data_IF_099175352080
#
_entry.id   IF_099175352080
#
_cell.length_a   1.000
_cell.length_b   1.000
_cell.length_c   1.000
_cell.angle_alpha   90.00
_cell.angle_beta   90.00
_cell.angle_gamma   90.00
#
_symmetry.space_group_name_H-M   'P 1'
#
loop_
_entity.id
_entity.type
_entity.pdbx_description
1 polymer ?
#
# COMPACT_ATOMS: atom_id res chain seq x y z
N UNK A 1 41.61 68.63 2.99
CA UNK A 1 40.75 67.63 4.09
C UNK A 1 39.63 66.84 3.12
N UNK A 2 40.15 65.59 3.15
CA UNK A 2 39.47 64.80 2.18
C UNK A 2 38.25 63.76 3.19
N UNK A 3 37.64 64.12 2.56
CA UNK A 3 36.01 62.90 3.58
C UNK A 3 36.35 62.08 2.68
N UNK A 4 36.26 60.81 3.88
CA UNK A 4 36.28 59.60 3.74
C UNK A 4 34.79 58.66 2.81
N UNK A 5 35.06 58.02 1.68
CA UNK A 5 34.36 57.20 0.48
C UNK A 5 33.82 56.24 1.90
N UNK A 6 32.11 55.85 2.02
CA UNK A 6 31.45 54.37 2.30
C UNK A 6 31.23 53.76 1.29
N UNK A 7 31.76 52.66 1.87
CA UNK A 7 31.91 51.51 0.87
C UNK A 7 30.04 50.86 0.77
N UNK A 8 29.80 50.50 -0.25
CA UNK A 8 28.12 50.20 -0.70
C UNK A 8 28.63 48.55 -0.15
N UNK A 9 26.81 48.85 0.32
CA UNK A 9 26.90 46.87 0.93
C UNK A 9 26.03 46.46 -0.57
N UNK A 10 26.82 45.40 -0.61
CA UNK A 10 26.40 44.46 -1.59
C UNK A 10 24.98 43.99 -0.89
N UNK A 11 24.02 43.16 -1.50
CA UNK A 11 23.02 42.65 -1.07
C UNK A 11 23.30 40.80 -1.00
N UNK A 12 22.65 40.26 -0.16
CA UNK A 12 22.99 39.09 -0.39
C UNK A 12 22.84 38.22 -1.33
N UNK A 13 23.03 37.21 -1.68
CA UNK A 13 22.85 35.96 -2.79
C UNK A 13 21.74 35.67 -2.74
N UNK A 14 21.04 35.44 -1.55
CA UNK A 14 19.74 34.65 -1.11
C UNK A 14 18.59 35.50 -2.32
N UNK A 15 18.70 36.94 -2.40
CA UNK A 15 17.54 37.96 -2.73
C UNK A 15 17.72 37.57 -4.20
N UNK A 16 18.68 37.11 -4.65
CA UNK A 16 18.58 37.03 -6.61
C UNK A 16 18.50 35.51 -7.23
N UNK A 17 18.18 35.03 -6.29
CA UNK A 17 17.93 33.29 -6.84
C UNK A 17 16.23 32.98 -5.95
N UNK A 18 15.51 34.30 -5.46
CA UNK A 18 14.35 34.00 -5.17
C UNK A 18 13.70 34.65 -5.94
N UNK A 19 13.87 35.75 -6.64
CA UNK A 19 13.52 36.27 -8.27
C UNK A 19 13.46 35.82 -9.14
N UNK A 20 14.59 34.78 -9.39
CA UNK A 20 14.54 33.61 -10.77
C UNK A 20 13.48 32.39 -10.32
N UNK A 21 13.30 32.04 -9.63
CA UNK A 21 12.32 31.34 -9.27
C UNK A 21 10.70 31.55 -9.24
N UNK A 22 10.67 32.75 -8.88
CA UNK A 22 8.78 33.05 -9.45
C UNK A 22 8.64 33.29 -10.75
N UNK A 23 9.72 33.55 -11.96
CA UNK A 23 9.86 33.70 -13.50
C UNK A 23 9.55 32.28 -14.15
N UNK A 24 9.48 31.05 -13.63
CA UNK A 24 9.02 30.14 -14.53
C UNK A 24 8.02 29.20 -14.04
N UNK A 25 7.15 29.71 -13.20
CA UNK A 25 5.81 29.49 -12.83
C UNK A 25 4.57 29.98 -13.40
N UNK A 26 4.79 30.42 -14.67
CA UNK A 26 3.64 30.88 -15.54
C UNK A 26 3.62 30.56 -17.31
N UNK A 27 3.81 29.34 -17.29
CA UNK A 27 3.90 28.46 -18.58
C UNK A 27 3.21 27.28 -18.66
N UNK A 28 1.92 27.16 -17.64
CA UNK A 28 0.85 26.01 -17.64
C UNK A 28 0.52 26.33 -19.28
N UNK A 29 0.76 25.31 -19.76
CA UNK A 29 0.38 24.90 -21.46
C UNK A 29 -1.59 24.89 -20.92
N UNK A 30 -1.41 26.28 -21.57
CA UNK A 30 -3.51 26.36 -21.98
C UNK A 30 -3.42 25.18 -22.78
N UNK A 31 -4.32 24.51 -21.71
CA UNK A 31 -4.82 23.31 -22.49
C UNK A 31 -5.98 23.94 -23.75
N UNK A 32 -5.16 23.24 -24.86
CA UNK A 32 -5.73 23.57 -26.27
C UNK A 32 -7.06 23.20 -25.90
N UNK A 33 -7.94 24.80 -25.91
CA UNK A 33 -9.49 24.54 -26.22
C UNK A 33 -9.18 23.67 -27.61
N UNK A 34 -9.94 22.78 -28.21
CA UNK A 34 -10.37 22.46 -29.08
C UNK A 34 -11.10 23.35 -29.42
N UNK A 35 -10.36 23.71 -30.88
CA UNK A 35 -10.85 25.32 -31.79
C UNK A 35 -12.39 24.43 -32.22
N UNK A 36 -12.90 25.04 -31.86
CA UNK A 36 -14.64 24.81 -32.29
C UNK A 36 -14.71 25.26 -33.64
N UNK A 37 -14.09 24.52 -34.64
CA UNK A 37 -14.27 24.08 -35.83
C UNK A 37 -15.42 23.71 -36.53
N UNK A 38 -16.56 24.51 -36.52
CA UNK A 38 -17.83 23.88 -37.18
C UNK A 38 -17.63 23.39 -38.48
N UNK A 39 -16.79 23.62 -39.26
CA UNK A 39 -16.73 23.30 -40.71
C UNK A 39 -16.11 21.69 -40.66
N UNK A 40 -14.66 22.20 -40.09
CA UNK A 40 -14.24 20.56 -40.32
C UNK A 40 -15.10 19.75 -39.28
N UNK A 41 -15.90 19.66 -38.39
CA UNK A 41 -16.57 18.78 -37.33
C UNK A 41 -17.79 18.30 -38.52
N UNK A 42 -18.10 18.80 -39.31
CA UNK A 42 -19.39 18.86 -40.55
C UNK A 42 -18.78 17.74 -41.26
N UNK A 43 -17.55 18.33 -41.82
CA UNK A 43 -16.94 17.09 -42.92
C UNK A 43 -16.52 15.88 -42.57
N UNK A 44 -16.07 15.79 -41.43
CA UNK A 44 -15.94 14.63 -40.23
C UNK A 44 -17.24 13.89 -40.37
N UNK A 45 -18.07 14.65 -39.61
CA UNK A 45 -19.70 13.96 -40.13
C UNK A 45 -20.15 13.08 -40.76
N UNK A 46 -20.13 13.80 -41.59
CA UNK A 46 -20.34 13.78 -43.63
C UNK A 46 -19.35 12.32 -43.56
N UNK A 47 -18.06 12.28 -43.57
CA UNK A 47 -17.15 11.11 -43.79
C UNK A 47 -17.57 10.02 -42.93
N UNK A 48 -18.00 10.16 -41.47
CA UNK A 48 -18.32 8.78 -40.77
C UNK A 48 -20.05 8.49 -41.38
N UNK A 49 -20.65 9.42 -41.94
CA UNK A 49 -21.83 8.82 -42.50
C UNK A 49 -22.10 7.97 -43.68
N UNK A 50 -20.72 8.93 -44.66
CA UNK A 50 -20.25 7.91 -45.60
C UNK A 50 -19.42 6.05 -45.33
N UNK A 51 -18.68 6.46 -43.90
CA UNK A 51 -18.22 5.25 -43.86
C UNK A 51 -19.36 4.19 -43.40
N UNK A 52 -20.17 4.43 -42.62
CA UNK A 52 -21.41 4.02 -42.46
C UNK A 52 -22.10 3.02 -43.31
N UNK A 53 -21.86 3.21 -44.67
CA UNK A 53 -22.81 3.18 -45.90
C UNK A 53 -21.58 1.98 -46.46
N UNK A 54 -20.50 1.89 -46.30
CA UNK A 54 -19.78 1.15 -46.52
C UNK A 54 -19.33 0.29 -45.54
N UNK A 55 -20.37 -0.07 -44.33
CA UNK A 55 -20.11 -0.58 -43.06
C UNK A 55 -19.08 -0.68 -42.41
N UNK A 56 -17.99 0.08 -43.09
CA UNK A 56 -16.87 0.61 -41.75
C UNK A 56 -16.86 0.88 -40.50
N UNK A 57 -17.72 0.29 -39.76
CA UNK A 57 -18.09 0.69 -38.54
C UNK A 57 -16.79 1.37 -37.34
N UNK A 58 -15.32 1.16 -37.72
CA UNK A 58 -14.80 1.22 -37.13
C UNK A 58 -13.69 2.53 -37.43
N UNK A 59 -13.69 2.99 -38.79
CA UNK A 59 -13.82 3.94 -39.56
C UNK A 59 -14.33 5.28 -39.25
N UNK A 60 -15.96 4.78 -39.60
CA UNK A 60 -17.37 5.71 -39.11
C UNK A 60 -16.97 6.02 -37.65
N UNK A 61 -16.83 5.46 -36.73
CA UNK A 61 -16.60 5.54 -35.10
C UNK A 61 -15.44 6.27 -35.41
N UNK A 62 -14.24 6.51 -35.61
CA UNK A 62 -12.85 7.76 -35.27
C UNK A 62 -13.57 8.67 -35.96
N UNK A 63 -14.22 8.89 -37.53
CA UNK A 63 -15.12 10.16 -37.74
C UNK A 63 -15.59 11.09 -37.22
N UNK A 64 -16.77 10.25 -36.35
CA UNK A 64 -17.86 10.58 -35.79
C UNK A 64 -17.24 11.01 -34.33
N UNK A 65 -16.33 10.23 -33.34
CA UNK A 65 -15.28 10.65 -32.31
C UNK A 65 -14.87 12.11 -32.70
N UNK A 66 -13.88 12.32 -33.62
CA UNK A 66 -13.57 13.14 -34.51
C UNK A 66 -14.07 14.15 -34.45
N UNK A 67 -15.49 14.07 -35.29
CA UNK A 67 -16.24 15.47 -35.29
C UNK A 67 -17.19 15.99 -33.41
N UNK A 68 -17.16 14.93 -32.70
CA UNK A 68 -17.65 15.01 -31.47
C UNK A 68 -16.72 16.12 -31.17
N UNK A 69 -15.57 15.57 -30.86
CA UNK A 69 -14.55 16.65 -30.22
C UNK A 69 -14.33 18.29 -31.23
N UNK A 70 -14.40 18.22 -32.24
CA UNK A 70 -14.69 19.35 -32.42
C UNK A 70 -15.54 20.37 -32.22
N UNK A 71 -16.97 19.51 -32.42
CA UNK A 71 -18.20 20.49 -32.11
C UNK A 71 -19.07 18.97 -31.60
N UNK A 72 -18.93 19.28 -30.06
CA UNK A 72 -20.03 18.30 -29.26
C UNK A 72 -21.83 18.37 -30.11
N UNK A 73 -22.08 17.46 -30.86
CA UNK A 73 -23.84 17.43 -31.30
C UNK A 73 -24.23 16.26 -30.99
N UNK A 74 -25.99 16.00 -30.03
CA UNK A 74 -26.55 14.71 -29.71
C UNK A 74 -26.22 13.79 -30.73
N UNK A 75 -26.64 14.11 -32.16
CA UNK A 75 -26.60 13.89 -33.29
C UNK A 75 -25.81 12.66 -33.71
N UNK A 76 -24.33 13.26 -33.62
CA UNK A 76 -22.89 12.79 -33.24
C UNK A 76 -22.80 11.81 -32.13
N UNK A 77 -23.34 12.13 -31.41
CA UNK A 77 -23.13 11.76 -30.04
C UNK A 77 -24.17 9.77 -30.37
N UNK A 78 -25.01 10.34 -30.84
CA UNK A 78 -26.23 9.20 -31.70
C UNK A 78 -25.31 7.67 -32.47
N UNK A 79 -24.85 8.57 -33.51
CA UNK A 79 -24.27 7.69 -34.26
C UNK A 79 -22.69 7.24 -33.55
N UNK A 80 -22.05 7.69 -32.61
CA UNK A 80 -21.40 6.97 -32.17
C UNK A 80 -21.44 5.81 -31.38
N UNK A 81 -23.16 5.99 -30.31
CA UNK A 81 -23.52 4.77 -29.91
C UNK A 81 -24.29 3.74 -31.18
N UNK A 82 -24.33 3.90 -32.12
CA UNK A 82 -24.76 3.59 -33.57
C UNK A 82 -23.89 2.29 -34.20
N UNK A 83 -22.57 3.24 -34.06
CA UNK A 83 -21.24 2.34 -34.59
C UNK A 83 -20.67 1.16 -33.34
N UNK A 84 -20.79 1.80 -32.60
CA UNK A 84 -20.66 0.85 -31.19
C UNK A 84 -21.06 -0.16 -30.88
N UNK A 85 -22.66 -0.07 -31.22
CA UNK A 85 -23.39 -1.37 -31.56
C UNK A 85 -23.50 -2.42 -32.73
N UNK A 86 -23.13 -1.80 -33.42
CA UNK A 86 -23.01 -2.71 -34.79
C UNK A 86 -21.27 -3.70 -34.05
N UNK A 87 -20.46 -3.26 -33.48
CA UNK A 87 -19.74 -3.65 -33.50
C UNK A 87 -19.48 -4.39 -32.17
N UNK A 88 -20.72 -4.68 -31.56
CA UNK A 88 -21.07 -5.48 -30.41
C UNK A 88 -20.61 -4.55 -28.60
N UNK A 89 -20.36 -3.41 -28.86
CA UNK A 89 -19.62 -2.92 -27.66
C UNK A 89 -21.03 -2.41 -26.80
N UNK A 90 -21.60 -2.98 -26.49
CA UNK A 90 -22.68 -3.02 -26.24
C UNK A 90 -22.53 -1.74 -24.44
N UNK A 91 -21.92 -1.57 -23.85
CA UNK A 91 -21.75 -1.22 -22.64
C UNK A 91 -21.29 0.25 -22.98
N UNK A 92 -20.74 0.30 -23.99
CA UNK A 92 -19.82 1.64 -24.72
C UNK A 92 -21.28 2.31 -25.98
N UNK A 93 -21.71 1.62 -26.32
CA UNK A 93 -23.12 2.21 -26.86
C UNK A 93 -24.24 2.38 -26.16
N UNK A 94 -24.74 1.73 -25.34
CA UNK A 94 -25.38 2.25 -23.89
C UNK A 94 -25.40 3.77 -23.18
N UNK A 95 -24.00 3.85 -23.37
CA UNK A 95 -23.27 4.91 -22.44
C UNK A 95 -23.69 6.04 -23.79
N UNK A 96 -23.05 5.84 -24.69
CA UNK A 96 -23.29 6.85 -25.59
C UNK A 96 -24.47 7.39 -25.94
N UNK A 97 -25.95 6.21 -26.39
CA UNK A 97 -27.03 6.88 -26.50
C UNK A 97 -27.71 7.28 -25.27
N UNK A 98 -27.32 6.97 -24.11
CA UNK A 98 -27.76 7.72 -22.58
C UNK A 98 -27.21 9.49 -23.16
N UNK A 99 -26.12 9.52 -23.22
CA UNK A 99 -25.55 10.72 -23.32
C UNK A 99 -25.91 11.51 -24.36
N UNK A 100 -26.63 10.90 -25.84
CA UNK A 100 -27.41 12.10 -26.75
C UNK A 100 -28.61 12.16 -26.28
N UNK A 101 -29.46 11.50 -25.60
CA UNK A 101 -30.68 11.67 -24.77
C UNK A 101 -30.58 12.95 -23.83
N UNK A 102 -29.71 13.17 -23.02
CA UNK A 102 -28.98 13.88 -22.08
C UNK A 102 -28.63 15.03 -22.62
N UNK A 103 -27.63 15.35 -23.79
CA UNK A 103 -26.78 15.98 -24.68
C UNK A 103 -28.43 17.21 -25.30
N UNK A 104 -29.47 15.92 -25.64
CA UNK A 104 -30.87 16.96 -26.45
C UNK A 104 -31.24 17.95 -25.47
N UNK A 105 -31.83 18.75 -26.23
CA UNK A 105 -32.29 19.72 -25.73
C UNK A 105 -31.33 21.11 -24.18
N UNK A 106 -29.99 20.57 -24.55
CA UNK A 106 -29.68 21.46 -23.36
C UNK A 106 -29.31 22.88 -23.95
N UNK A 107 -29.00 23.01 -25.48
CA UNK A 107 -29.25 24.29 -25.81
C UNK A 107 -30.15 24.48 -27.56
N UNK A 108 -29.43 25.73 -28.02
CA UNK A 108 -30.21 25.29 -29.52
C UNK A 108 -29.91 24.81 -30.38
N UNK A 109 -30.82 24.48 -30.84
CA UNK A 109 -29.84 23.09 -32.24
C UNK A 109 -29.21 22.15 -31.57
N UNK A 110 -29.20 21.93 -30.65
CA UNK A 110 -29.11 20.66 -29.95
C UNK A 110 -30.36 19.88 -29.45
N UNK A 111 -31.04 19.26 -30.89
CA UNK A 111 -32.25 18.50 -30.36
C UNK A 111 -31.77 17.61 -31.25
N UNK A 112 -32.40 16.12 -30.60
CA UNK A 112 -32.39 15.05 -31.44
C UNK A 112 -33.89 15.37 -32.17
N UNK A 113 -34.28 14.56 -33.51
CA UNK A 113 -35.97 15.02 -33.91
C UNK A 113 -36.65 13.97 -33.15
N UNK A 114 -38.11 14.23 -32.93
CA UNK A 114 -38.69 13.28 -32.01
C UNK A 114 -38.33 12.09 -32.70
N UNK A 115 -38.12 11.30 -33.42
CA UNK A 115 -37.67 9.49 -34.22
C UNK A 115 -36.61 9.33 -33.94
N UNK A 116 -35.58 9.98 -33.52
CA UNK A 116 -34.46 9.68 -32.99
C UNK A 116 -34.87 9.74 -31.66
N UNK A 117 -34.90 10.33 -31.21
CA UNK A 117 -35.20 10.45 -29.41
C UNK A 117 -36.03 8.99 -29.01
N UNK A 118 -36.83 8.84 -30.17
CA UNK A 118 -37.25 7.40 -29.46
C UNK A 118 -36.57 6.15 -30.02
N UNK A 119 -36.21 6.16 -31.39
CA UNK A 119 -35.22 5.20 -31.28
C UNK A 119 -34.25 4.95 -30.47
N UNK A 120 -33.34 6.55 -29.70
CA UNK A 120 -32.57 5.90 -28.56
C UNK A 120 -33.12 5.24 -27.81
N UNK A 121 -34.09 5.82 -26.93
CA UNK A 121 -34.91 5.35 -26.40
C UNK A 121 -35.00 3.86 -25.71
N UNK A 122 -35.23 3.67 -27.33
CA UNK A 122 -35.65 1.75 -27.79
C UNK A 122 -34.40 1.01 -27.70
N UNK A 123 -33.02 1.69 -28.38
CA UNK A 123 -31.77 0.97 -28.28
C UNK A 123 -30.95 0.75 -26.96
N UNK A 124 -31.54 1.76 -26.17
CA UNK A 124 -30.89 1.81 -24.46
C UNK A 124 -31.97 0.66 -24.02
N UNK A 125 -33.18 0.68 -24.00
CA UNK A 125 -34.32 -0.28 -23.67
C UNK A 125 -33.68 -2.25 -24.12
N UNK A 126 -33.24 -2.10 -25.22
CA UNK A 126 -32.76 -3.59 -25.70
C UNK A 126 -31.20 -3.61 -25.35
N UNK A 127 -30.40 -2.87 -25.53
CA UNK A 127 -29.17 -3.15 -25.15
C UNK A 127 -29.47 -3.34 -23.72
N UNK A 128 -29.77 -2.83 -22.34
CA UNK A 128 -30.46 -3.06 -21.18
C UNK A 128 -30.39 -5.04 -21.05
N UNK A 129 -31.67 -5.03 -21.85
CA UNK A 129 -31.38 -6.51 -22.09
C UNK A 129 -30.29 -7.38 -22.58
N UNK A 130 -29.59 -6.98 -23.49
CA UNK A 130 -28.60 -7.45 -23.99
C UNK A 130 -27.69 -8.04 -22.63
N UNK A 131 -26.77 -6.40 -22.47
CA UNK A 131 -25.67 -6.74 -21.41
C UNK A 131 -26.24 -7.92 -20.10
N UNK A 132 -24.86 -8.44 -20.23
CA UNK A 132 -24.81 -9.87 -18.67
C UNK A 132 -24.79 -8.55 -17.80
N UNK A 133 -24.78 -9.66 -16.03
CA UNK A 133 -24.32 -9.22 -15.16
C UNK A 133 -23.46 -10.26 -14.36
N UNK A 134 -22.52 -9.93 -13.94
CA UNK A 134 -21.61 -10.97 -13.03
C UNK A 134 -21.96 -9.74 -11.58
N UNK A 135 -22.08 -10.69 -10.83
CA UNK A 135 -22.89 -10.99 -9.49
C UNK A 135 -21.32 -11.26 -8.41
N UNK A 136 -20.63 -10.42 -8.17
CA UNK A 136 -19.00 -10.65 -7.42
C UNK A 136 -18.92 -10.45 -6.46
N UNK A 137 -18.43 -11.58 -5.57
CA UNK A 137 -18.18 -11.53 -3.70
C UNK A 137 -16.23 -11.69 -4.02
N UNK A 138 -15.66 -10.72 -3.92
CA UNK A 138 -14.19 -10.84 -3.83
C UNK A 138 -13.61 -10.98 -2.14
N UNK A 139 -12.96 -11.57 -2.45
CA UNK A 139 -12.07 -11.87 -0.64
C UNK A 139 -10.58 -12.04 -0.95
N UNK A 140 -9.71 -11.24 -0.28
CA UNK A 140 -10.27 -10.41 0.44
C UNK A 140 -11.03 -8.69 0.07
N UNK A 141 -11.58 -8.04 1.02
CA UNK A 141 -12.18 -7.01 0.37
C UNK A 141 -11.62 -5.84 -0.50
N UNK A 142 -11.75 -5.13 -1.22
CA UNK A 142 -10.48 -3.79 -1.29
C UNK A 142 -9.80 -4.42 -2.50
N UNK A 143 -9.62 -5.91 -3.14
CA UNK A 143 -8.84 -6.02 -4.03
C UNK A 143 -8.94 -5.03 -5.23
N UNK A 144 -7.53 -5.14 -5.78
CA UNK A 144 -7.84 -4.56 -7.57
C UNK A 144 -8.37 -5.31 -8.15
N UNK A 145 -9.23 -4.68 -9.50
CA UNK A 145 -10.31 -5.02 -10.19
C UNK A 145 -9.91 -4.33 -11.52
N UNK A 146 -9.36 -5.35 -12.91
CA UNK A 146 -10.03 -4.99 -14.17
C UNK A 146 -10.78 -5.90 -15.01
N UNK A 147 -11.39 -5.58 -16.03
CA UNK A 147 -12.12 -6.53 -16.86
C UNK A 147 -11.73 -5.88 -18.09
N UNK A 148 -10.85 -7.03 -18.73
CA UNK A 148 -10.10 -7.22 -20.06
C UNK A 148 -8.71 -5.48 -20.36
N UNK A 149 -8.09 -5.47 -18.78
CA UNK A 149 -7.31 -4.86 -18.74
C UNK A 149 -7.82 -3.10 -18.83
N UNK A 150 -9.21 -3.12 -18.05
CA UNK A 150 -10.13 -2.03 -18.42
C UNK A 150 -10.41 -1.66 -17.02
N UNK A 151 -9.98 -0.87 -16.25
CA UNK A 151 -10.98 0.15 -14.76
C UNK A 151 -12.19 -0.27 -15.43
N UNK A 152 -12.50 -0.48 -13.55
CA UNK A 152 -14.46 -0.16 -14.09
C UNK A 152 -15.13 1.01 -13.58
N UNK A 153 -16.12 1.64 -13.91
CA UNK A 153 -16.43 3.07 -13.67
C UNK A 153 -17.95 2.15 -12.77
N UNK A 154 -18.44 3.44 -12.14
CA UNK A 154 -19.79 3.20 -11.30
C UNK A 154 -20.90 3.47 -12.20
N UNK A 155 -22.01 2.71 -12.27
CA UNK A 155 -23.05 3.10 -13.47
C UNK A 155 -23.53 3.58 -12.77
N UNK A 156 -24.96 4.41 -14.04
CA UNK A 156 -25.64 5.44 -13.53
C UNK A 156 -26.84 4.78 -12.46
N UNK A 157 -27.06 5.84 -11.47
CA UNK A 157 -28.23 5.64 -10.20
C UNK A 157 -29.14 4.95 -10.84
N UNK A 158 -29.98 5.36 -12.41
CA UNK A 158 -30.91 4.72 -12.69
C UNK A 158 -30.87 3.14 -12.94
N UNK A 159 -29.28 2.45 -13.21
CA UNK A 159 -28.72 1.51 -13.43
C UNK A 159 -28.65 0.62 -12.25
N UNK A 160 -28.03 0.96 -11.34
CA UNK A 160 -28.23 0.32 -10.08
C UNK A 160 -28.99 0.18 -9.59
N UNK A 161 -30.24 1.24 -9.29
CA UNK A 161 -31.30 0.98 -8.99
C UNK A 161 -32.02 -0.20 -9.55
N UNK A 162 -32.03 -0.26 -10.91
CA UNK A 162 -32.76 -1.54 -11.63
C UNK A 162 -32.12 -2.42 -11.45
N UNK A 163 -31.12 -3.14 -10.77
CA UNK A 163 -30.27 -4.30 -10.46
C UNK A 163 -30.22 -4.22 -9.30
N UNK A 164 -30.21 -3.53 -8.37
CA UNK A 164 -29.90 -3.67 -6.94
C UNK A 164 -28.65 -3.73 -6.47
N UNK A 165 -28.41 -2.59 -5.86
CA UNK A 165 -27.18 -2.89 -4.95
C UNK A 165 -25.86 -1.93 -5.75
N UNK A 166 -24.82 -2.17 -5.33
CA UNK A 166 -23.47 -1.64 -5.58
C UNK A 166 -23.39 -2.10 -7.16
N UNK A 167 -23.38 -1.31 -8.28
CA UNK A 167 -23.16 -1.89 -9.43
C UNK A 167 -22.30 -0.50 -10.43
N UNK A 168 -21.20 -1.63 -10.56
CA UNK A 168 -20.37 -1.04 -11.72
C UNK A 168 -20.48 -1.62 -13.35
N UNK A 169 -19.63 -0.76 -14.18
CA UNK A 169 -19.62 -1.11 -15.52
C UNK A 169 -18.61 -1.18 -16.14
N UNK A 170 -18.24 -1.95 -16.77
CA UNK A 170 -17.40 -2.68 -17.49
C UNK A 170 -17.32 -2.35 -18.82
N UNK A 171 -16.02 -2.28 -19.64
CA UNK A 171 -15.80 -1.88 -21.06
C UNK A 171 -15.98 -0.03 -21.63
N UNK A 172 -16.49 0.96 -20.59
CA UNK A 172 -16.51 1.82 -21.12
C UNK A 172 -15.49 2.64 -21.00
N UNK A 173 -14.34 2.66 -20.00
CA UNK A 173 -12.93 3.01 -19.88
C UNK A 173 -12.00 2.79 -20.72
N UNK A 174 -10.76 3.57 -21.03
CA UNK A 174 -9.87 3.17 -21.87
C UNK A 174 -9.19 1.94 -20.37
N UNK A 175 -8.23 1.34 -21.59
CA UNK A 175 -7.25 0.18 -21.06
C UNK A 175 -6.73 1.36 -19.78
N UNK A 176 -6.05 1.26 -18.86
CA UNK A 176 -5.32 1.33 -17.89
C UNK A 176 -4.83 0.50 -15.88
N UNK A 177 -4.57 1.10 -15.18
CA UNK A 177 -4.41 0.75 -13.56
C UNK A 177 -5.67 0.22 -13.24
N UNK A 178 -5.31 -0.61 -12.55
CA UNK A 178 -7.19 -0.86 -11.63
C UNK A 178 -7.23 -0.17 -10.65
N UNK A 179 -8.72 -0.53 -10.33
CA UNK A 179 -9.35 0.28 -9.14
C UNK A 179 -9.96 -0.64 -8.57
N UNK A 180 -9.70 -0.24 -7.04
CA UNK A 180 -10.46 -1.04 -5.91
C UNK A 180 -12.15 -1.43 -5.81
N UNK A 181 -12.32 -2.59 -5.93
CA UNK A 181 -13.73 -3.25 -5.94
C UNK A 181 -14.12 -2.85 -4.94
N UNK A 182 -15.32 -2.71 -4.73
CA UNK A 182 -16.66 -2.26 -3.86
C UNK A 182 -16.38 -3.75 -2.60
N UNK A 183 -16.50 -3.03 -1.60
CA UNK A 183 -16.43 -4.42 -0.41
C UNK A 183 -17.63 -5.19 -0.24
N UNK A 184 -17.72 -6.11 -0.08
CA UNK A 184 -18.83 -7.22 0.40
C UNK A 184 -19.14 -7.98 -1.51
N UNK A 185 -20.44 -8.04 -1.88
CA UNK A 185 -21.13 -8.27 -2.73
C UNK A 185 -21.54 -7.21 -3.72
N UNK A 186 -21.01 -6.92 -4.86
CA UNK A 186 -21.32 -6.22 -5.77
C UNK A 186 -21.62 -6.63 -7.45
N UNK A 187 -22.62 -5.68 -8.40
CA UNK A 187 -22.98 -6.37 -9.97
C UNK A 187 -21.96 -5.86 -10.49
N UNK A 188 -20.86 -5.83 -11.79
CA UNK A 188 -20.51 -5.37 -12.89
C UNK A 188 -21.61 -5.62 -14.30
N UNK A 189 -22.16 -4.69 -14.85
CA UNK A 189 -22.49 -4.90 -16.03
C UNK A 189 -21.76 -4.74 -17.14
N UNK A 190 -21.55 -6.05 -18.02
CA UNK A 190 -20.57 -6.26 -19.20
C UNK A 190 -21.29 -6.40 -20.24
N UNK A 191 -20.84 -6.07 -21.51
CA UNK A 191 -20.75 -7.00 -22.72
C UNK A 191 -21.18 -8.30 -22.86
N UNK A 192 -21.71 -9.02 -23.52
CA UNK A 192 -21.66 -10.95 -23.96
C UNK A 192 -20.64 -10.85 -24.03
N UNK A 193 -20.23 -12.22 -24.49
CA UNK A 193 -19.14 -12.57 -24.88
C UNK A 193 -17.39 -13.30 -24.04
N UNK A 194 -16.17 -13.65 -24.07
CA UNK A 194 -15.29 -13.95 -23.20
C UNK A 194 -14.99 -13.15 -22.48
N UNK A 195 -15.16 -12.81 -21.37
CA UNK A 195 -13.97 -11.52 -20.72
C UNK A 195 -13.05 -12.08 -19.42
N UNK A 196 -12.15 -11.17 -19.67
CA UNK A 196 -10.83 -11.98 -18.32
C UNK A 196 -11.26 -10.69 -17.26
N UNK A 197 -11.58 -11.85 -15.96
CA UNK A 197 -11.21 -10.42 -14.75
C UNK A 197 -10.00 -11.06 -13.92
N UNK A 198 -8.99 -9.65 -14.06
CA UNK A 198 -8.23 -9.68 -13.33
C UNK A 198 -8.02 -9.48 -12.16
N UNK A 199 -7.47 -9.89 -10.73
CA UNK A 199 -7.22 -9.89 -9.68
C UNK A 199 -5.71 -9.36 -9.25
N UNK A 200 -5.89 -8.17 -8.44
CA UNK A 200 -4.38 -8.24 -7.67
C UNK A 200 -5.07 -7.56 -6.21
N UNK A 201 -3.77 -7.72 -5.30
CA UNK A 201 -3.61 -7.38 -4.08
C UNK A 201 -2.23 -7.03 -3.49
N UNK A 202 -1.84 -6.08 -3.14
CA UNK A 202 -0.30 -6.32 -2.36
C UNK A 202 -0.36 -7.92 -1.21
N UNK A 203 0.51 -7.84 -1.54
CA UNK A 203 0.81 -9.16 -0.13
C UNK A 203 0.15 -10.82 -0.51
N UNK A 204 -0.77 -10.43 -1.91
CA UNK A 204 -1.60 -11.78 -2.38
C UNK A 204 -1.11 -12.18 -3.53
N UNK A 205 -1.12 -13.21 -4.19
CA UNK A 205 -0.83 -13.54 -5.58
C UNK A 205 -2.05 -13.25 -6.38
N UNK A 206 -1.74 -12.73 -7.54
CA UNK A 206 -2.60 -12.37 -9.04
C UNK A 206 -3.39 -13.59 -8.78
N UNK A 207 -5.09 -13.13 -9.41
CA UNK A 207 -5.58 -14.11 -10.22
C UNK A 207 -6.43 -13.71 -10.65
N UNK A 208 -6.61 -14.72 -12.08
CA UNK A 208 -6.96 -14.71 -13.62
C UNK A 208 -8.21 -15.52 -13.18
N UNK A 209 -9.56 -14.81 -14.03
CA UNK A 209 -10.62 -15.50 -13.97
C UNK A 209 -11.27 -15.04 -15.59
N UNK A 210 -11.49 -16.46 -16.33
CA UNK A 210 -11.91 -16.48 -17.55
C UNK A 210 -13.58 -16.74 -17.46
N UNK A 211 -14.41 -15.79 -17.77
CA UNK A 211 -16.01 -15.88 -18.17
C UNK A 211 -16.81 -15.49 -19.22
N UNK A 212 -17.29 -16.92 -19.83
CA UNK A 212 -18.33 -16.35 -20.96
C UNK A 212 -19.56 -15.97 -20.75
N UNK A 213 -20.00 -14.62 -20.85
CA UNK A 213 -21.49 -14.98 -20.67
C UNK A 213 -22.25 -14.81 -22.41
N UNK A 214 -23.26 -15.37 -22.15
CA UNK A 214 -24.54 -15.02 -22.50
C UNK A 214 -25.11 -13.92 -23.06
N UNK A 215 -26.15 -13.22 -23.68
CA UNK A 215 -26.79 -11.54 -23.82
C UNK A 215 -27.89 -12.29 -22.28
N UNK A 216 -27.56 -10.88 -21.58
CA UNK A 216 -29.01 -11.20 -20.58
C UNK A 216 -28.53 -11.74 -19.24
N UNK A 217 -27.42 -12.89 -19.69
CA UNK A 217 -26.91 -13.75 -18.20
C UNK A 217 -26.90 -12.66 -17.16
N UNK A 218 -26.97 -13.97 -16.00
CA UNK A 218 -26.33 -12.91 -14.81
C UNK A 218 -25.81 -14.38 -14.10
N UNK A 219 -24.61 -14.51 -13.92
CA UNK A 219 -23.74 -15.43 -13.04
C UNK A 219 -23.00 -14.54 -12.07
N UNK A 220 -22.96 -15.55 -11.08
CA UNK A 220 -22.97 -14.81 -10.06
C UNK A 220 -21.20 -15.65 -9.85
N UNK A 221 -20.23 -15.17 -9.05
CA UNK A 221 -18.96 -15.87 -8.71
C UNK A 221 -18.44 -15.03 -7.45
N UNK A 222 -17.62 -16.05 -6.86
CA UNK A 222 -16.92 -15.82 -5.58
C UNK A 222 -15.37 -16.47 -5.99
N UNK A 223 -14.52 -14.79 -6.04
CA UNK A 223 -12.96 -14.63 -6.55
C UNK A 223 -12.02 -14.70 -5.26
N UNK A 224 -11.90 -15.48 -5.13
CA UNK A 224 -10.05 -15.79 -3.83
C UNK A 224 -8.76 -15.18 -4.41
N UNK A 225 -8.45 -14.84 -3.53
CA UNK A 225 -6.70 -14.08 -3.49
C UNK A 225 -6.07 -14.92 -2.42
N UNK A 226 -5.21 -16.16 -3.09
CA UNK A 226 -4.11 -16.49 -1.72
C UNK A 226 -3.09 -15.90 -1.54
N UNK A 227 -3.09 -15.61 -0.07
CA UNK A 227 -2.02 -14.87 0.52
C UNK A 227 -0.77 -15.27 0.04
N UNK A 228 0.01 -14.45 -0.33
CA UNK A 228 2.06 -14.77 -0.66
C UNK A 228 2.31 -15.23 1.12
N UNK A 229 3.56 -15.86 0.88
CA UNK A 229 4.14 -16.26 2.14
C UNK A 229 4.76 -15.22 2.14
N UNK A 230 5.21 -14.83 3.84
CA UNK A 230 6.57 -13.81 3.95
C UNK A 230 7.81 -14.15 4.27
N UNK A 231 8.40 -13.10 4.13
CA UNK A 231 10.10 -14.29 3.76
C UNK A 231 10.39 -13.16 5.02
N UNK A 232 10.90 -14.43 6.12
CA UNK A 232 11.73 -13.89 7.46
C UNK A 232 13.33 -14.36 7.20
N UNK A 233 13.94 -12.62 7.51
CA UNK A 233 15.54 -13.24 7.27
C UNK A 233 16.09 -12.49 8.71
N UNK A 234 16.76 -13.63 9.62
CA UNK A 234 16.97 -13.12 10.92
C UNK A 234 18.59 -13.05 10.61
N UNK A 235 18.75 -12.04 11.30
CA UNK A 235 20.54 -12.09 11.36
C UNK A 235 21.02 -11.39 13.10
N UNK A 236 22.47 -11.73 13.35
CA UNK A 236 22.74 -11.17 14.27
C UNK A 236 24.15 -10.81 14.12
N UNK A 237 24.93 -10.04 15.05
CA UNK A 237 25.94 -9.24 15.52
C UNK A 237 27.00 -10.67 15.44
N UNK A 238 26.96 -11.53 15.31
CA UNK A 238 27.83 -12.39 15.61
C UNK A 238 27.38 -14.42 15.27
N UNK A 239 27.93 -14.55 13.84
CA UNK A 239 27.70 -15.60 12.75
C UNK A 239 27.18 -16.67 13.53
N UNK A 240 26.85 -17.66 12.78
CA UNK A 240 26.34 -19.20 13.38
C UNK A 240 25.37 -19.31 14.91
N UNK A 241 24.94 -18.24 15.20
CA UNK A 241 23.77 -18.50 16.04
C UNK A 241 22.55 -19.30 15.65
N UNK A 242 22.14 -20.06 16.53
CA UNK A 242 21.16 -20.77 16.49
C UNK A 242 19.54 -19.89 16.28
N UNK A 243 18.66 -20.13 15.78
CA UNK A 243 17.73 -19.38 15.27
C UNK A 243 16.29 -20.56 15.48
N UNK A 244 15.56 -20.45 16.52
CA UNK A 244 14.28 -20.59 16.38
C UNK A 244 13.21 -19.74 16.54
N UNK A 245 12.00 -20.30 15.52
CA UNK A 245 10.69 -19.46 15.39
C UNK A 245 9.96 -20.59 15.59
N UNK A 246 9.02 -20.01 16.38
CA UNK A 246 7.69 -20.72 17.23
C UNK A 246 8.16 -22.20 17.63
N UNK A 247 9.54 -22.22 18.21
CA UNK A 247 10.27 -23.06 18.88
C UNK A 247 10.57 -24.24 17.84
N UNK A 248 10.47 -23.90 16.61
CA UNK A 248 10.72 -24.55 15.76
C UNK A 248 12.19 -24.47 15.13
N UNK A 249 13.64 -24.85 15.29
CA UNK A 249 14.98 -24.99 14.82
C UNK A 249 14.68 -24.66 13.23
N UNK A 250 15.62 -23.30 12.76
CA UNK A 250 15.05 -23.14 11.52
C UNK A 250 16.95 -23.43 10.78
N UNK A 251 17.24 -23.21 11.44
CA UNK A 251 19.12 -23.01 11.24
C UNK A 251 20.31 -21.84 11.85
N UNK A 252 21.12 -21.88 11.44
CA UNK A 252 22.10 -20.76 11.62
C UNK A 252 22.04 -19.28 11.06
N UNK A 253 22.10 -18.15 11.85
CA UNK A 253 22.21 -17.15 11.30
C UNK A 253 23.38 -17.00 10.63
N UNK A 254 23.37 -15.86 9.28
CA UNK A 254 22.26 -15.29 8.64
C UNK A 254 21.22 -16.47 8.31
N UNK A 255 19.95 -16.98 8.31
CA UNK A 255 18.71 -17.85 7.67
C UNK A 255 18.04 -16.46 7.20
N UNK A 256 17.34 -17.48 5.75
CA UNK A 256 15.88 -16.75 5.52
C UNK A 256 15.33 -18.02 5.37
N UNK A 257 13.82 -17.74 5.65
CA UNK A 257 12.75 -18.57 5.63
C UNK A 257 11.68 -18.18 5.00
N UNK A 258 10.77 -19.12 4.38
CA UNK A 258 9.50 -18.62 3.80
C UNK A 258 8.48 -19.23 4.63
N UNK A 259 7.41 -18.68 5.23
CA UNK A 259 6.20 -19.04 6.10
C UNK A 259 4.87 -18.03 5.73
N UNK A 260 3.94 -18.70 6.52
CA UNK A 260 2.76 -18.05 6.14
C UNK A 260 2.84 -17.10 6.33
N UNK A 261 2.02 -15.82 6.27
CA UNK A 261 1.88 -14.24 7.27
C UNK A 261 0.86 -14.53 8.56
N UNK A 262 1.93 -13.94 9.48
CA UNK A 262 1.09 -13.90 10.79
C UNK A 262 2.29 -14.12 12.02
N UNK A 263 2.11 -13.95 13.24
CA UNK A 263 2.71 -13.70 14.44
C UNK A 263 4.03 -14.86 14.59
N UNK A 264 5.04 -14.72 14.67
CA UNK A 264 6.31 -15.16 14.85
C UNK A 264 6.99 -14.91 16.59
N UNK A 265 7.31 -15.93 16.88
CA UNK A 265 7.91 -15.37 18.01
C UNK A 265 9.18 -16.22 18.05
N UNK A 266 10.29 -15.22 17.36
CA UNK A 266 11.54 -15.69 17.22
C UNK A 266 12.64 -15.66 18.44
N UNK A 267 13.96 -16.55 18.83
CA UNK A 267 14.72 -16.66 19.43
C UNK A 267 15.93 -17.16 19.00
N UNK A 268 17.04 -16.32 19.58
CA UNK A 268 17.81 -16.80 18.87
C UNK A 268 18.88 -16.93 20.30
N UNK A 269 19.95 -18.10 20.03
CA UNK A 269 20.65 -18.72 20.93
C UNK A 269 22.05 -18.75 20.62
N UNK A 270 23.30 -18.53 21.36
CA UNK A 270 25.04 -18.78 20.85
C UNK A 270 24.96 -19.09 22.10
N UNK A 271 25.93 -20.16 22.74
CA UNK A 271 26.77 -20.44 23.80
C UNK A 271 27.79 -19.36 24.47
N UNK A 272 27.33 -19.07 25.89
CA UNK A 272 28.54 -18.03 26.46
C UNK A 272 27.45 -16.11 26.13
N UNK A 273 26.64 -16.40 25.30
CA UNK A 273 25.73 -15.31 25.30
C UNK A 273 23.94 -15.08 25.63
N UNK A 274 23.46 -13.83 25.61
CA UNK A 274 22.48 -13.85 26.33
C UNK A 274 21.48 -14.28 25.13
N UNK A 275 20.03 -14.62 25.64
CA UNK A 275 19.29 -15.42 24.82
C UNK A 275 18.52 -14.11 24.30
N UNK A 276 18.16 -13.69 22.89
CA UNK A 276 17.66 -12.40 22.21
C UNK A 276 16.15 -13.34 22.01
N UNK A 277 15.38 -12.61 22.06
CA UNK A 277 14.03 -12.81 22.21
C UNK A 277 13.15 -11.83 21.63
N UNK A 278 12.25 -11.86 21.02
CA UNK A 278 11.30 -11.30 19.98
C UNK A 278 10.34 -11.68 19.53
N UNK A 279 9.00 -10.96 19.54
CA UNK A 279 8.12 -11.57 18.43
C UNK A 279 8.02 -10.39 17.52
N UNK A 280 7.67 -10.90 15.88
CA UNK A 280 6.88 -10.08 15.22
C UNK A 280 6.00 -10.44 14.31
N UNK A 281 5.16 -9.84 14.00
CA UNK A 281 4.23 -10.04 13.08
C UNK A 281 4.81 -9.92 11.17
N UNK A 282 4.58 -11.04 10.51
CA UNK A 282 5.02 -10.49 9.30
C UNK A 282 3.39 -11.02 8.31
N UNK A 283 3.35 -9.51 7.40
CA UNK A 283 2.47 -9.59 6.62
C UNK A 283 2.29 -10.76 5.46
N UNK A 284 1.51 -10.46 4.84
CA UNK A 284 1.02 -11.52 3.39
C UNK A 284 2.68 -10.74 2.29
N UNK A 285 2.97 -11.58 1.89
CA UNK A 285 4.29 -11.02 1.18
C UNK A 285 5.32 -10.58 1.70
N UNK A 286 5.46 -9.88 2.69
CA UNK A 286 6.19 -9.37 3.53
C UNK A 286 7.86 -9.59 3.68
N UNK A 287 8.84 -8.61 3.36
CA UNK A 287 10.07 -9.07 4.01
C UNK A 287 10.22 -8.99 5.14
N UNK A 288 10.51 -9.44 6.15
CA UNK A 288 10.67 -9.44 7.39
C UNK A 288 11.95 -8.95 8.23
N UNK A 289 12.75 -8.44 8.64
CA UNK A 289 14.51 -8.53 8.88
C UNK A 289 14.02 -8.44 10.39
N UNK A 290 14.80 -9.77 11.14
CA UNK A 290 15.10 -9.48 12.38
C UNK A 290 16.40 -9.33 12.43
N UNK A 291 16.65 -8.28 13.54
CA UNK A 291 18.18 -8.68 13.67
C UNK A 291 18.48 -8.08 15.13
N UNK A 292 19.13 -9.57 15.16
CA UNK A 292 19.17 -9.76 17.11
C UNK A 292 20.50 -9.59 17.17
N UNK A 293 20.21 -8.71 18.33
CA UNK A 293 21.64 -8.24 19.53
C UNK A 293 22.29 -9.07 20.43
N UNK A 294 23.15 -10.25 20.32
CA UNK A 294 23.19 -10.82 21.33
C UNK A 294 24.70 -10.27 22.27
N UNK A 295 24.30 -10.30 23.11
CA UNK A 295 25.45 -9.57 24.30
C UNK A 295 26.08 -11.05 25.15
N UNK A 296 27.10 -10.67 25.39
CA UNK A 296 28.30 -11.82 26.31
C UNK A 296 27.63 -11.88 27.36
N UNK A 297 27.09 -13.05 27.89
CA UNK A 297 26.69 -13.71 28.99
C UNK A 297 27.65 -13.47 30.02
N UNK A 298 28.55 -12.44 30.41
CA UNK A 298 29.46 -11.89 31.43
C UNK A 298 29.39 -12.42 32.97
N UNK A 299 29.67 -13.79 33.71
CA UNK A 299 29.42 -13.84 34.61
C UNK A 299 29.26 -12.91 35.80
N UNK A 300 28.26 -12.27 36.71
CA UNK A 300 28.97 -11.26 37.59
C UNK A 300 29.86 -11.66 38.34
N UNK A 301 30.32 -10.54 38.84
CA UNK A 301 31.26 -11.09 40.03
C UNK A 301 31.03 -11.50 41.27
N UNK A 302 30.12 -11.29 41.79
CA UNK A 302 29.10 -12.33 42.95
C UNK A 302 28.77 -13.86 42.63
N UNK A 303 28.92 -14.10 41.12
CA UNK A 303 28.94 -15.47 40.67
C UNK A 303 30.04 -16.34 40.74
N UNK A 304 31.16 -15.97 40.67
CA UNK A 304 32.21 -16.02 40.90
C UNK A 304 32.82 -16.92 42.70
N UNK A 305 33.22 -18.01 42.67
CA UNK A 305 33.57 -18.62 44.03
C UNK A 305 34.13 -17.68 44.42
N UNK A 306 35.71 -16.89 43.87
CA UNK A 306 36.77 -16.69 44.60
C UNK A 306 36.50 -15.02 44.96
N UNK A 307 35.04 -14.49 44.93
CA UNK A 307 34.52 -13.37 45.33
C UNK A 307 34.28 -13.61 46.36
N UNK A 308 33.35 -14.64 47.03
CA UNK A 308 32.92 -14.96 48.18
C UNK A 308 34.07 -15.52 49.28
N UNK A 309 34.87 -16.06 48.66
CA UNK A 309 36.42 -16.39 49.10
C UNK A 309 37.09 -14.89 49.40
N UNK A 310 36.60 -13.85 48.49
CA UNK A 310 37.71 -12.20 49.14
C UNK A 310 36.94 -11.59 50.06
N UNK A 311 35.57 -11.95 49.93
CA UNK A 311 34.93 -11.25 51.25
C UNK A 311 35.30 -11.86 52.46
N UNK A 312 35.00 -13.24 52.42
CA UNK A 312 35.03 -13.96 53.45
C UNK A 312 36.58 -13.70 54.50
N UNK A 313 37.69 -13.47 53.29
CA UNK A 313 39.16 -13.37 53.85
C UNK A 313 38.74 -11.64 54.74
N UNK A 314 38.33 -10.88 54.12
CA UNK A 314 37.84 -9.44 54.57
C UNK A 314 37.45 -9.60 55.72
N UNK A 315 35.96 -10.43 55.64
CA UNK A 315 35.44 -10.48 57.33
C UNK A 315 35.65 -11.47 58.30
N UNK A 316 36.43 -12.32 57.83
CA UNK A 316 37.57 -13.22 59.10
C UNK A 316 38.45 -12.04 59.68
N UNK A 317 39.06 -11.25 58.45
CA UNK A 317 40.23 -10.28 58.87
C UNK A 317 39.89 -9.38 59.84
N UNK A 318 38.66 -8.49 58.98
CA UNK A 318 38.07 -7.41 60.62
C UNK A 318 37.41 -7.78 61.33
N UNK A 319 36.92 -9.12 61.66
CA UNK A 319 36.51 -9.95 63.06
C UNK A 319 38.04 -10.45 64.24
N UNK A 320 39.03 -10.88 63.13
CA UNK A 320 40.31 -11.01 63.79
C UNK A 320 40.82 -9.67 64.63
N UNK A 321 40.87 -8.75 63.81
CA UNK A 321 41.00 -7.16 63.82
C UNK A 321 40.48 -6.17 65.09
N UNK A 322 38.92 -6.84 65.28
CA UNK A 322 37.89 -6.12 66.03
C UNK A 322 38.71 -7.14 67.41
N UNK A 323 38.45 -8.24 67.43
CA UNK A 323 38.95 -9.23 68.37
C UNK A 323 40.09 -8.61 69.11
N UNK A 324 41.31 -8.36 68.16
CA UNK A 324 42.58 -8.07 68.90
C UNK A 324 42.41 -6.35 69.69
N UNK A 325 41.58 -6.04 69.01
CA UNK A 325 41.66 -4.33 69.72
C UNK A 325 40.42 -4.38 71.06
N UNK A 326 39.95 -5.13 70.84
CA UNK A 326 38.84 -5.05 71.89
C UNK A 326 39.04 -5.99 73.00
N UNK A 327 40.39 -7.37 73.10
CA UNK A 327 40.90 -8.08 74.09
C UNK A 327 41.74 -6.97 75.26
N UNK A 328 40.30 -7.10 76.39
CA UNK A 328 41.25 -6.53 77.96
C UNK A 328 42.68 -6.98 78.14
N UNK A 329 43.50 -5.89 78.42
CA UNK A 329 44.79 -6.34 78.31
C UNK A 329 44.91 -7.62 79.73
N UNK A 330 45.31 -8.34 79.17
CA UNK A 330 46.25 -9.72 80.65
C UNK A 330 46.55 -8.86 81.32
N UNK A 331 45.86 -8.98 82.94
CA UNK A 331 45.82 -8.59 84.11
C UNK A 331 47.22 -9.12 84.48
N UNK A 332 48.56 -7.56 84.90
CA UNK A 332 50.00 -7.96 85.21
C UNK A 332 49.17 -8.97 86.28
N UNK A 333 50.18 -10.40 86.62
CA UNK A 333 50.59 -11.07 87.69
C UNK A 333 50.92 -9.67 88.72
N UNK A 334 50.15 -9.91 89.86
CA UNK A 334 51.01 -9.23 91.19
C UNK A 334 52.58 -9.66 91.35
N UNK A 335 53.02 -8.33 91.16
CA UNK A 335 54.71 -8.70 91.76
C UNK A 335 54.29 -9.17 93.44
N UNK A 336 54.56 -10.00 93.85
CA UNK A 336 54.74 -10.26 95.08
C UNK A 336 56.51 -9.99 95.90
N UNK A 337 56.72 -8.48 95.84
CA UNK A 337 58.03 -8.12 96.20
C UNK A 337 58.18 -8.57 97.68
N UNK A 338 59.17 -9.50 97.48
CA UNK A 338 59.80 -10.35 98.69
C UNK A 338 60.64 -9.27 99.02
N UNK A 339 60.25 -8.80 100.51
CA UNK A 339 60.91 -7.94 101.33
C UNK A 339 62.16 -8.74 101.69
N UNK A 340 63.37 -8.53 101.62
CA UNK A 340 64.52 -8.91 101.79
C UNK A 340 64.68 -8.19 103.81
N UNK A 341 64.36 -8.65 104.56
CA UNK A 341 64.17 -7.80 105.84
C UNK A 341 66.07 -8.03 106.13
N UNK A 342 66.75 -7.08 106.52
CA UNK A 342 67.89 -6.83 106.78
C UNK A 342 67.62 -6.10 108.60
N UNK A 343 67.56 -6.96 109.39
CA UNK A 343 67.75 -6.48 110.89
C UNK A 343 68.91 -5.72 111.53
N UNK A 344 68.78 -4.62 111.24
CA UNK A 344 70.17 -3.37 111.42
C UNK A 344 70.29 -3.43 112.61
N UNK A 345 71.46 -4.11 113.90
CA UNK A 345 71.48 -4.05 115.29
C UNK A 345 72.41 -2.54 115.19
N UNK A 346 72.08 -1.61 116.03
CA UNK A 346 72.77 -0.67 116.57
C UNK A 346 73.17 -0.39 117.94
N UNK A 347 74.55 -0.32 118.32
CA UNK A 347 74.60 -0.59 119.88
C UNK A 347 73.94 0.34 121.16
#
# INVERSE_FOLDING_TARGET
MLAPVRPRRALPPFLVALVMALATFAIAPAAARADDDPKAAREEFVRGAQLVRDADWAGALAAFETSSRLKPHPVTTYNIGACLRAMGQYTRARKAFASALEESGRGPGLDLSAGLTEETKRYVTELDRLLATLDLVITPDEALITIDGRPLEPAPAAVSAARGGTTLVAGTLAPGPAKAAPKGRFKVVVDPGTHIITLSRPGFADAVDRQTLVPGATVQRKLELDRLPAQIRVVSNFMGAQVLVNEADVGLTPVEISRPAGKYHVVVKKPGFLIFDTSANADPGQHLNVTATLREDKPSLTQRWWFWTGVGVVVVGAALTTYVLTRPDPERPAVNGGGLGWAVRSP
#
